data_IF_344082047734
#
_entry.id   IF_344082047734
#
_cell.length_a   1.000
_cell.length_b   1.000
_cell.length_c   1.000
_cell.angle_alpha   90.00
_cell.angle_beta   90.00
_cell.angle_gamma   90.00
#
_symmetry.space_group_name_H-M   'P 1'
#
loop_
_entity.id
_entity.type
_entity.pdbx_description
1 polymer ?
#
# COMPACT_ATOMS: atom_id res chain seq x y z
N UNK A 1 -44.26 22.28 0.66
CA UNK A 1 -42.70 22.63 1.26
C UNK A 1 -42.91 21.18 2.59
N UNK A 2 -41.96 20.31 2.11
CA UNK A 2 -41.23 19.52 3.12
C UNK A 2 -39.94 20.00 3.60
N UNK A 3 -39.98 20.35 4.78
CA UNK A 3 -38.28 21.09 5.66
C UNK A 3 -37.50 19.64 5.54
N UNK A 4 -36.70 19.61 4.82
CA UNK A 4 -35.54 17.93 5.54
C UNK A 4 -35.19 18.73 7.19
N UNK A 5 -35.69 17.98 7.99
CA UNK A 5 -34.67 17.90 9.03
C UNK A 5 -33.50 17.35 8.69
N UNK A 6 -32.50 17.85 9.73
CA UNK A 6 -30.91 17.38 9.92
C UNK A 6 -30.73 16.02 10.14
N UNK A 7 -30.48 14.60 9.51
CA UNK A 7 -30.18 13.31 9.92
C UNK A 7 -29.39 14.15 10.67
N UNK A 8 -29.95 13.56 12.40
CA UNK A 8 -28.86 13.55 13.85
C UNK A 8 -28.73 11.71 13.78
N UNK A 9 -27.27 11.85 13.48
CA UNK A 9 -26.52 10.65 13.23
C UNK A 9 -26.88 9.65 14.81
N UNK A 10 -27.42 9.07 14.76
CA UNK A 10 -27.78 7.94 15.66
C UNK A 10 -27.13 7.85 16.78
N UNK A 11 -27.89 8.32 17.76
CA UNK A 11 -27.07 7.94 19.42
C UNK A 11 -26.05 6.61 19.00
N UNK A 12 -26.98 5.79 18.90
CA UNK A 12 -25.72 4.36 18.71
C UNK A 12 -24.31 4.72 17.89
N UNK A 13 -24.61 5.51 16.81
CA UNK A 13 -23.27 5.46 15.85
C UNK A 13 -22.17 6.67 16.70
N UNK A 14 -22.70 7.56 17.29
CA UNK A 14 -21.83 8.40 18.09
C UNK A 14 -20.88 7.32 18.87
N UNK A 15 -21.97 6.93 19.69
CA UNK A 15 -21.46 6.06 20.94
C UNK A 15 -20.65 5.19 20.96
N UNK A 16 -20.63 4.08 19.53
CA UNK A 16 -19.70 3.32 18.75
C UNK A 16 -18.47 3.97 18.23
N UNK A 17 -19.04 5.01 17.40
CA UNK A 17 -16.96 6.02 17.43
C UNK A 17 -16.53 6.55 18.60
N UNK A 18 -16.90 6.92 19.52
CA UNK A 18 -16.29 7.08 21.10
C UNK A 18 -15.97 6.00 21.25
N UNK A 19 -16.78 5.12 21.21
CA UNK A 19 -15.81 3.65 22.27
C UNK A 19 -14.79 3.20 21.73
N UNK A 20 -14.63 3.47 20.36
CA UNK A 20 -13.81 3.40 18.94
C UNK A 20 -12.51 3.94 19.80
N UNK A 21 -12.62 5.33 19.71
CA UNK A 21 -11.62 6.56 20.00
C UNK A 21 -10.83 5.86 21.13
N UNK A 22 -11.76 5.69 22.10
CA UNK A 22 -11.49 5.62 23.90
C UNK A 22 -10.53 4.10 24.06
N UNK A 23 -11.23 3.10 23.27
CA UNK A 23 -10.24 1.58 22.88
C UNK A 23 -8.93 2.29 22.29
N UNK A 24 -9.06 2.92 21.25
CA UNK A 24 -7.51 3.72 20.43
C UNK A 24 -6.47 3.91 21.42
N UNK A 25 -7.12 4.92 22.48
CA UNK A 25 -6.78 5.64 23.73
C UNK A 25 -5.96 4.22 24.21
N UNK A 26 -6.43 3.72 24.86
CA UNK A 26 -6.21 2.80 26.01
C UNK A 26 -4.88 1.87 25.35
N UNK A 27 -5.35 1.05 24.00
CA UNK A 27 -3.92 0.46 23.50
C UNK A 27 -2.99 1.25 23.00
N UNK A 28 -2.93 2.71 23.02
CA UNK A 28 -1.89 3.46 22.69
C UNK A 28 -1.32 3.87 24.21
N UNK A 29 -1.77 3.88 25.24
CA UNK A 29 -1.03 4.36 26.86
C UNK A 29 -0.72 2.29 27.27
N UNK A 30 -1.08 1.55 27.18
CA UNK A 30 -1.01 0.31 27.47
C UNK A 30 0.08 -0.44 26.62
N UNK A 31 0.71 0.27 25.53
CA UNK A 31 1.47 -0.53 24.65
C UNK A 31 1.99 -1.36 23.67
N UNK A 32 0.16 -1.83 23.79
CA UNK A 32 -0.23 -3.02 23.17
C UNK A 32 -0.77 -2.76 21.64
N UNK A 33 0.26 -1.66 20.60
CA UNK A 33 0.32 -1.07 19.44
C UNK A 33 1.64 -1.38 18.52
N UNK A 34 2.78 -1.97 19.65
CA UNK A 34 4.21 -2.07 18.71
C UNK A 34 3.83 -3.66 18.31
N UNK A 35 3.36 -4.24 17.74
CA UNK A 35 3.21 -5.81 17.53
C UNK A 35 4.77 -6.26 16.92
N UNK A 36 5.64 -6.20 17.91
CA UNK A 36 6.88 -6.87 17.61
C UNK A 36 6.77 -8.48 17.02
N UNK A 37 6.04 -8.27 15.87
CA UNK A 37 5.42 -10.18 15.27
C UNK A 37 6.97 -10.15 14.96
N UNK A 38 7.97 -11.11 15.20
CA UNK A 38 9.33 -11.26 14.53
C UNK A 38 9.72 -12.16 13.45
N UNK A 39 8.25 -11.96 12.64
CA UNK A 39 7.61 -12.35 11.22
C UNK A 39 8.09 -11.44 9.96
N UNK A 40 8.00 -10.15 10.04
CA UNK A 40 8.02 -9.10 9.24
C UNK A 40 9.93 -8.59 9.33
N UNK A 41 10.22 -9.27 8.28
CA UNK A 41 11.51 -8.43 8.18
C UNK A 41 11.76 -6.47 8.21
N UNK A 42 12.38 -6.25 9.33
CA UNK A 42 12.86 -4.83 9.08
C UNK A 42 13.34 -3.83 8.21
N UNK A 43 12.71 -2.78 7.31
CA UNK A 43 14.09 -2.54 6.34
C UNK A 43 14.32 -1.48 7.08
N UNK A 44 15.57 -0.94 6.64
CA UNK A 44 16.33 -0.42 6.97
C UNK A 44 16.38 1.17 6.31
N UNK A 45 16.59 0.72 5.32
CA UNK A 45 16.19 1.84 4.02
C UNK A 45 14.78 1.52 3.23
N UNK A 46 14.10 2.39 2.92
CA UNK A 46 12.99 2.35 2.06
C UNK A 46 12.62 2.00 1.15
N UNK A 47 14.72 2.09 0.01
CA UNK A 47 14.24 1.58 -1.54
C UNK A 47 14.69 0.15 -1.11
N UNK A 48 14.82 -0.37 -0.24
CA UNK A 48 14.68 -2.21 -0.34
C UNK A 48 13.32 -2.60 -0.31
N UNK A 49 12.30 -1.75 0.44
CA UNK A 49 11.12 -2.25 -0.39
C UNK A 49 10.62 -1.97 -1.66
N UNK A 50 11.19 -1.20 -2.27
CA UNK A 50 10.72 -0.39 -3.35
C UNK A 50 11.23 -1.09 -4.62
N UNK A 51 11.42 -2.64 -5.45
CA UNK A 51 12.12 -3.04 -5.89
C UNK A 51 12.67 -2.18 -7.78
N UNK A 52 11.19 -2.32 -8.08
CA UNK A 52 11.39 -1.75 -9.62
C UNK A 52 9.88 -1.49 -10.06
N UNK A 53 9.72 0.21 -11.17
CA UNK A 53 8.27 0.16 -11.29
C UNK A 53 7.57 -1.26 -12.13
N UNK A 54 6.26 -1.20 -12.19
CA UNK A 54 6.18 -2.22 -13.19
C UNK A 54 5.64 -1.55 -14.66
N UNK A 55 5.96 -1.77 -15.92
CA UNK A 55 5.38 -1.41 -17.35
C UNK A 55 4.73 -2.36 -17.96
N UNK A 56 3.12 -1.78 -18.54
CA UNK A 56 2.14 -2.54 -19.11
C UNK A 56 1.57 -1.71 -19.47
N UNK A 57 0.21 -2.05 -20.80
CA UNK A 57 -0.45 -0.88 -21.11
C UNK A 57 -1.72 -0.92 -19.83
N UNK A 58 -1.87 -1.48 -19.05
CA UNK A 58 -2.71 -1.24 -17.86
C UNK A 58 -2.06 -0.26 -16.53
N UNK A 59 -0.57 -0.75 -15.86
CA UNK A 59 -0.32 0.01 -15.70
C UNK A 59 0.02 1.49 -15.83
N UNK A 60 -0.08 1.92 -17.48
CA UNK A 60 -0.48 2.96 -18.26
C UNK A 60 -1.43 3.94 -17.71
N UNK A 61 -2.83 2.76 -17.82
CA UNK A 61 -3.80 2.95 -18.15
C UNK A 61 -4.32 3.53 -16.43
N UNK A 62 -3.71 3.47 -15.78
CA UNK A 62 -3.98 3.11 -13.91
C UNK A 62 -2.83 4.86 -13.91
N UNK A 63 -2.48 4.87 -14.41
CA UNK A 63 -1.09 6.36 -13.80
C UNK A 63 -2.32 7.75 -14.48
N UNK A 64 -3.23 7.67 -15.11
CA UNK A 64 -4.29 8.80 -14.99
C UNK A 64 -5.12 9.04 -14.44
N UNK A 65 -5.34 7.72 -13.13
CA UNK A 65 -5.90 8.09 -12.13
C UNK A 65 -4.58 8.29 -10.83
N UNK A 66 -3.85 8.48 -11.32
CA UNK A 66 -3.01 8.33 -10.24
C UNK A 66 -2.82 7.61 -9.47
N UNK A 67 -2.77 6.18 -10.27
CA UNK A 67 -2.22 5.15 -9.60
C UNK A 67 -0.42 4.14 -9.69
N UNK A 68 0.15 4.13 -9.45
CA UNK A 68 1.16 3.69 -9.54
C UNK A 68 1.70 1.89 -9.34
N UNK A 69 2.34 1.41 -9.77
CA UNK A 69 2.66 -0.19 -9.81
C UNK A 69 3.69 -0.54 -9.65
N UNK A 70 4.49 -1.32 -8.51
CA UNK A 70 5.31 -1.59 -8.13
C UNK A 70 6.06 -3.17 -8.20
N UNK A 71 6.85 -3.66 -8.17
CA UNK A 71 7.06 -4.26 -7.86
C UNK A 71 8.05 -4.92 -6.13
N UNK A 72 7.69 -5.07 -5.59
CA UNK A 72 8.12 -4.59 -4.09
C UNK A 72 8.40 -5.78 -3.62
N UNK A 73 9.48 -6.04 -2.17
CA UNK A 73 10.00 -6.85 -1.15
C UNK A 73 8.64 -8.09 -0.94
N UNK A 74 8.53 -9.37 -1.76
CA UNK A 74 7.40 -10.46 -0.90
C UNK A 74 6.95 -10.34 0.41
N UNK A 75 8.02 -9.82 1.60
CA UNK A 75 8.03 -9.69 2.50
C UNK A 75 7.60 -8.42 3.13
N UNK A 76 7.42 -7.50 2.28
CA UNK A 76 6.60 -6.07 2.92
C UNK A 76 5.25 -6.05 2.97
N UNK A 77 4.95 -5.34 4.15
CA UNK A 77 3.60 -5.27 4.32
C UNK A 77 2.65 -3.70 3.99
N UNK A 78 1.79 -3.53 3.83
CA UNK A 78 1.03 -2.37 3.13
C UNK A 78 1.54 -1.28 3.45
N UNK A 79 1.83 -1.11 5.12
CA UNK A 79 1.75 0.00 5.78
C UNK A 79 3.53 0.32 5.27
N UNK A 80 4.56 -0.65 5.64
CA UNK A 80 5.99 -0.44 4.74
C UNK A 80 5.74 -0.07 3.27
N UNK A 81 5.22 -0.33 2.97
CA UNK A 81 5.19 -0.07 1.41
C UNK A 81 4.54 1.53 1.38
N UNK A 82 3.26 1.95 2.01
CA UNK A 82 2.96 3.27 2.05
C UNK A 82 4.23 4.13 2.32
N UNK A 83 4.99 4.08 3.76
CA UNK A 83 5.88 4.55 3.97
C UNK A 83 7.37 4.72 3.18
N UNK A 84 7.22 3.88 2.62
CA UNK A 84 8.40 3.98 1.52
C UNK A 84 7.98 4.97 0.55
N UNK A 85 6.96 4.67 -0.27
CA UNK A 85 6.85 5.19 -1.32
C UNK A 85 6.77 6.77 -0.87
N UNK A 86 5.84 7.20 0.28
CA UNK A 86 6.04 8.80 1.05
C UNK A 86 7.71 9.20 1.21
N UNK A 87 8.49 8.45 1.42
CA UNK A 87 9.67 8.75 1.82
C UNK A 87 10.56 8.82 0.75
N UNK A 88 10.70 7.71 -0.28
CA UNK A 88 11.60 7.84 -1.42
C UNK A 88 10.73 8.84 -2.82
N UNK A 89 9.74 9.33 -2.22
CA UNK A 89 9.28 9.93 -3.67
C UNK A 89 8.85 11.56 -2.79
N UNK A 90 8.57 11.49 -1.86
CA UNK A 90 8.08 12.66 -1.25
C UNK A 90 6.59 13.11 -1.31
N UNK A 91 5.71 11.82 -2.03
CA UNK A 91 4.02 12.33 -1.85
C UNK A 91 3.41 11.47 -1.08
N UNK A 92 2.29 11.85 -0.82
CA UNK A 92 1.46 11.56 -0.15
C UNK A 92 0.50 10.70 -1.01
N UNK A 93 0.66 9.19 -0.21
CA UNK A 93 -0.56 7.94 -0.37
C UNK A 93 -1.53 8.09 0.35
N UNK A 94 -2.61 8.09 -0.56
CA UNK A 94 -3.86 7.69 -0.34
C UNK A 94 -4.63 6.33 0.42
N UNK A 95 -3.82 5.08 -1.02
CA UNK A 95 -4.16 3.65 -0.29
C UNK A 95 -2.94 2.64 -1.08
N UNK A 96 -3.10 1.52 -0.62
CA UNK A 96 -1.97 0.74 -1.25
C UNK A 96 -3.00 -0.86 -1.34
N UNK A 97 -2.82 -1.20 -2.91
CA UNK A 97 -3.27 -2.32 -2.85
C UNK A 97 -1.97 -3.66 -3.38
N UNK A 98 -1.89 -4.78 -2.82
CA UNK A 98 -1.16 -5.69 -2.63
C UNK A 98 -1.86 -7.05 -3.59
N UNK A 99 -0.81 -7.64 -4.40
CA UNK A 99 -0.99 -8.79 -5.21
C UNK A 99 0.27 -9.88 -4.75
N UNK A 100 0.40 -11.32 -4.66
CA UNK A 100 1.15 -11.75 -4.61
C UNK A 100 1.19 -12.26 -6.25
N UNK A 101 1.93 -12.51 -7.08
CA UNK A 101 2.09 -13.05 -8.50
C UNK A 101 2.76 -14.55 -8.45
N UNK A 102 2.30 -15.70 -8.72
CA UNK A 102 3.42 -16.79 -8.97
C UNK A 102 3.64 -16.66 -10.00
N UNK A 103 5.36 -17.09 -9.66
CA UNK A 103 6.11 -17.79 -10.86
C UNK A 103 5.66 -18.78 -12.11
N UNK A 104 5.84 -18.69 -12.99
CA UNK A 104 5.36 -19.30 -14.25
C UNK A 104 6.47 -20.37 -13.99
N UNK A 105 5.85 -21.59 -14.00
CA UNK A 105 7.12 -23.14 -14.51
C UNK A 105 6.96 -22.78 -15.76
N UNK A 106 8.61 -23.16 -16.23
CA UNK A 106 8.78 -23.15 -17.91
C UNK A 106 9.89 -24.21 -18.27
N UNK A 107 9.67 -25.21 -19.50
CA UNK A 107 10.14 -25.55 -19.39
C UNK A 107 11.89 -25.17 -20.11
N UNK A 108 12.78 -25.85 -19.88
CA UNK A 108 13.88 -25.51 -20.30
C UNK A 108 14.95 -27.23 -20.64
N UNK A 109 16.17 -26.72 -21.29
CA UNK A 109 16.42 -28.23 -21.82
C UNK A 109 17.27 -29.19 -20.84
N UNK A 110 17.13 -28.93 -19.28
CA UNK A 110 17.33 -29.82 -18.50
C UNK A 110 15.95 -30.35 -17.69
N UNK A 111 14.99 -29.65 -17.75
CA UNK A 111 13.93 -29.71 -17.11
C UNK A 111 12.92 -28.85 -17.04
N UNK A 112 12.03 -28.68 -15.96
CA UNK A 112 11.06 -27.61 -15.32
C UNK A 112 11.49 -26.62 -14.36
N UNK A 113 12.07 -25.55 -14.86
CA UNK A 113 12.59 -24.45 -14.05
C UNK A 113 10.84 -23.79 -13.90
N UNK A 114 11.58 -22.91 -12.53
CA UNK A 114 9.88 -21.92 -12.29
C UNK A 114 10.86 -20.70 -11.90
N UNK A 115 10.48 -19.36 -12.41
CA UNK A 115 10.71 -18.44 -12.08
C UNK A 115 10.05 -17.72 -10.45
N UNK A 116 10.27 -16.86 -10.25
CA UNK A 116 10.65 -16.36 -8.77
C UNK A 116 9.05 -15.54 -8.89
N UNK A 117 8.53 -16.04 -7.75
CA UNK A 117 7.17 -15.26 -6.94
C UNK A 117 7.51 -13.99 -6.90
N UNK A 118 6.06 -12.92 -7.05
CA UNK A 118 6.79 -11.71 -6.85
C UNK A 118 5.36 -10.96 -6.36
N UNK A 119 5.91 -10.15 -5.17
CA UNK A 119 4.59 -9.26 -5.23
C UNK A 119 4.57 -8.14 -5.70
N UNK A 120 3.20 -7.56 -6.22
CA UNK A 120 3.12 -6.01 -7.12
C UNK A 120 2.16 -5.39 -5.91
N UNK A 121 2.48 -3.90 -5.61
CA UNK A 121 1.68 -3.12 -4.88
C UNK A 121 1.11 -1.95 -5.88
N UNK A 122 -0.23 -1.87 -5.99
CA UNK A 122 -0.83 -0.41 -6.85
C UNK A 122 -1.20 0.42 -5.44
N UNK A 123 0.11 1.40 -5.90
CA UNK A 123 -0.42 2.75 -5.11
C UNK A 123 -1.33 3.45 -5.23
N UNK A 124 -2.30 4.21 -4.56
CA UNK A 124 -2.70 5.70 -4.75
C UNK A 124 -2.21 6.64 -4.53
N UNK A 125 -2.17 7.71 -5.41
CA UNK A 125 -1.88 8.99 -4.37
C UNK A 125 -2.74 9.84 -4.24
N UNK A 126 -2.63 11.17 -3.81
CA UNK A 126 -3.47 11.96 -3.61
C UNK A 126 -3.37 12.95 -4.86
N UNK A 127 -4.52 13.56 -4.83
CA UNK A 127 -4.82 14.69 -6.38
C UNK A 127 -3.80 15.54 -6.06
N UNK A 128 -3.40 15.92 -7.54
CA UNK A 128 -1.83 16.84 -7.62
C UNK A 128 -0.48 16.41 -7.12
N UNK A 129 -0.56 15.18 -6.69
CA UNK A 129 0.68 14.32 -6.54
C UNK A 129 1.35 13.28 -7.63
N UNK A 130 2.56 13.61 -8.04
CA UNK A 130 3.29 12.29 -9.19
C UNK A 130 4.34 12.15 -8.95
N UNK A 131 4.41 11.14 -9.79
CA UNK A 131 5.91 10.40 -9.78
C UNK A 131 6.55 10.19 -10.69
N UNK A 132 7.43 10.65 -10.82
CA UNK A 132 8.26 10.64 -12.52
C UNK A 132 9.11 9.18 -12.65
N UNK A 133 7.98 8.55 -12.81
CA UNK A 133 8.72 7.05 -12.82
C UNK A 133 9.65 6.13 -14.02
N UNK A 134 9.70 7.13 -15.04
CA UNK A 134 10.32 6.84 -16.29
C UNK A 134 12.32 7.80 -16.20
N UNK A 135 12.19 8.71 -15.26
CA UNK A 135 13.57 9.07 -14.99
C UNK A 135 13.73 9.85 -16.66
N UNK A 136 13.88 11.09 -16.55
CA UNK A 136 14.01 11.80 -17.36
C UNK A 136 15.62 11.54 -17.76
N UNK A 137 16.17 10.96 -18.30
CA UNK A 137 17.77 10.17 -18.80
C UNK A 137 18.56 11.93 -19.40
N UNK A 138 19.00 12.66 -18.28
CA UNK A 138 19.68 13.65 -18.83
C UNK A 138 20.97 13.14 -19.04
#
# INVERSE_FOLDING_TARGET
MATRHPSIASKAAKAKKVARIAKAKRHEAEGKNTVETPLSKSFTDPRDVLLKPVVSEKSYALLDEGKYTFVVDPRANKTQIKQAVQAVFSVKVTGVNTINRQGKRKRTKTGFGKRADSKRAIVTLAEGDRIDIFGQAS
#
